data_IF_988036824222
#
_entry.id   IF_988036824222
#
_cell.length_a   1.000
_cell.length_b   1.000
_cell.length_c   1.000
_cell.angle_alpha   90.00
_cell.angle_beta   90.00
_cell.angle_gamma   90.00
#
_symmetry.space_group_name_H-M   'P 1'
#
loop_
_entity.id
_entity.type
_entity.pdbx_description
1 polymer ?
#
# COMPACT_ATOMS: atom_id res chain seq x y z
N UNK A 1 33.83 -1.33 35.63
CA UNK A 1 33.72 -0.27 34.42
C UNK A 1 33.51 0.83 34.60
N UNK A 2 34.45 1.84 34.08
CA UNK A 2 33.57 3.41 33.94
C UNK A 2 32.37 3.68 33.54
N UNK A 3 31.83 4.95 34.13
CA UNK A 3 30.45 5.27 33.68
C UNK A 3 30.60 5.21 32.18
N UNK A 4 31.33 5.85 31.47
CA UNK A 4 31.88 6.42 30.45
C UNK A 4 31.55 5.17 29.61
N UNK A 5 32.14 4.45 29.68
CA UNK A 5 32.01 2.79 29.39
C UNK A 5 30.29 2.13 28.80
N UNK A 6 29.54 2.39 30.16
CA UNK A 6 28.42 1.77 30.06
C UNK A 6 27.69 3.12 29.35
N UNK A 7 27.50 4.59 29.55
CA UNK A 7 27.16 5.17 28.08
C UNK A 7 27.26 5.03 27.35
N UNK A 8 28.44 4.40 26.69
CA UNK A 8 28.57 4.20 25.58
C UNK A 8 28.04 2.87 24.73
N UNK A 9 27.98 1.54 25.51
CA UNK A 9 27.01 0.99 25.33
C UNK A 9 25.28 0.88 25.18
N UNK A 10 25.04 1.57 26.22
CA UNK A 10 23.57 2.19 25.83
C UNK A 10 23.04 2.96 24.94
N UNK A 11 24.03 4.28 24.49
CA UNK A 11 24.00 4.69 23.21
C UNK A 11 24.00 3.82 21.93
N UNK A 12 25.23 3.04 21.85
CA UNK A 12 25.29 2.24 20.90
C UNK A 12 24.10 1.22 20.47
N UNK A 13 23.45 0.51 22.12
CA UNK A 13 22.04 0.04 21.72
C UNK A 13 20.99 0.52 21.15
N UNK A 14 20.68 1.62 21.55
CA UNK A 14 19.56 2.35 21.11
C UNK A 14 20.04 2.94 20.09
N UNK A 15 20.98 3.13 19.05
CA UNK A 15 21.27 3.19 17.76
C UNK A 15 21.00 2.43 17.01
N UNK A 16 21.03 0.88 17.16
CA UNK A 16 20.99 -0.36 16.35
C UNK A 16 19.28 -0.44 16.83
N UNK A 17 18.51 -0.75 17.86
CA UNK A 17 17.25 -0.78 17.95
C UNK A 17 16.29 0.66 16.92
N UNK A 18 16.63 1.56 17.15
CA UNK A 18 16.38 2.53 15.85
C UNK A 18 16.61 1.76 14.84
N UNK A 19 17.54 2.12 14.46
CA UNK A 19 18.17 1.16 13.35
C UNK A 19 16.90 0.41 12.25
N UNK A 20 17.05 -0.66 13.52
CA UNK A 20 15.90 -2.14 13.17
C UNK A 20 14.86 -1.43 13.10
N UNK A 21 14.13 -0.63 14.19
CA UNK A 21 12.59 -0.33 13.53
C UNK A 21 12.26 0.30 12.22
N UNK A 22 13.62 1.29 12.18
CA UNK A 22 13.47 1.72 10.43
C UNK A 22 13.65 1.19 9.44
N UNK A 23 14.27 0.73 9.90
CA UNK A 23 14.16 -0.63 8.45
C UNK A 23 13.51 -1.96 8.40
N UNK A 24 13.03 -1.74 9.71
CA UNK A 24 11.40 -2.88 9.47
C UNK A 24 10.20 -2.01 8.75
N UNK A 25 10.15 -0.74 9.04
CA UNK A 25 8.90 0.21 8.67
C UNK A 25 9.29 0.20 7.05
N UNK A 26 10.69 1.07 6.57
CA UNK A 26 11.05 1.44 5.11
C UNK A 26 11.10 0.07 4.46
N UNK A 27 11.78 -0.79 4.59
CA UNK A 27 11.78 -1.96 3.39
C UNK A 27 10.53 -2.63 3.13
N UNK A 28 9.86 -3.11 3.62
CA UNK A 28 8.42 -3.14 3.25
C UNK A 28 8.00 -2.51 1.56
N UNK A 29 8.50 -1.02 2.08
CA UNK A 29 7.49 -0.43 0.69
C UNK A 29 8.96 -0.25 -0.58
N UNK A 30 9.49 -0.93 -0.44
CA UNK A 30 10.40 -1.55 -1.65
C UNK A 30 10.54 -2.65 -2.00
N UNK A 31 10.24 -3.78 -1.09
CA UNK A 31 10.03 -5.03 -1.46
C UNK A 31 8.65 -5.24 -1.87
N UNK A 32 7.65 -4.76 -1.16
CA UNK A 32 6.37 -5.25 -0.98
C UNK A 32 5.93 -5.99 0.02
N UNK A 33 4.40 -6.89 0.31
CA UNK A 33 4.35 -7.45 1.05
C UNK A 33 4.64 -9.06 0.30
N UNK A 34 5.02 -10.18 0.75
CA UNK A 34 5.48 -11.55 0.58
C UNK A 34 3.92 -12.45 -0.29
N UNK A 35 4.10 -12.33 -1.75
CA UNK A 35 3.02 -13.12 -2.19
C UNK A 35 2.47 -14.78 -1.56
N UNK A 36 1.45 -15.02 -1.09
CA UNK A 36 0.42 -16.58 -0.75
C UNK A 36 1.70 -17.32 -1.08
N UNK A 37 1.90 -18.75 -1.19
CA UNK A 37 1.87 -19.87 -1.88
C UNK A 37 1.11 -20.09 -2.63
N UNK A 38 0.91 -20.24 -4.17
CA UNK A 38 -0.09 -20.99 -5.04
C UNK A 38 -1.00 -19.50 -5.76
N UNK A 39 -0.62 -18.40 -5.37
CA UNK A 39 -1.22 -17.18 -5.78
C UNK A 39 -0.49 -16.61 -6.94
N UNK A 40 -1.41 -16.13 -7.56
CA UNK A 40 -0.80 -15.00 -9.06
C UNK A 40 -0.66 -14.24 -9.16
N UNK A 41 0.44 -13.38 -9.36
CA UNK A 41 0.54 -11.90 -9.08
C UNK A 41 -0.11 -11.21 -10.33
N UNK A 42 -0.86 -10.40 -9.69
CA UNK A 42 -1.98 -8.99 -10.51
C UNK A 42 -1.03 -7.72 -11.11
N UNK A 43 -1.18 -7.24 -12.30
CA UNK A 43 -0.46 -6.26 -12.38
C UNK A 43 -1.67 -5.03 -11.47
N UNK A 44 -0.87 -4.31 -11.08
CA UNK A 44 -1.13 -3.20 -10.63
C UNK A 44 0.05 -1.74 -10.54
N UNK A 45 -0.17 -0.38 -10.83
CA UNK A 45 0.02 0.85 -11.11
C UNK A 45 0.67 1.09 -9.27
N UNK A 46 1.76 0.98 -9.00
CA UNK A 46 2.23 1.84 -7.89
C UNK A 46 3.34 3.17 -7.78
N UNK A 47 3.45 3.40 -7.05
CA UNK A 47 4.03 4.87 -6.78
C UNK A 47 5.47 4.61 -6.68
N UNK A 48 6.57 5.30 -6.95
CA UNK A 48 8.25 5.19 -6.17
C UNK A 48 7.65 5.71 -5.16
N UNK A 49 8.77 4.83 -3.70
CA UNK A 49 8.65 5.24 -2.39
C UNK A 49 9.16 6.28 -2.17
N UNK A 50 7.87 7.53 -2.06
CA UNK A 50 8.47 8.65 -1.81
C UNK A 50 8.34 9.49 -0.37
N UNK A 51 8.92 9.24 0.77
CA UNK A 51 8.87 9.47 2.06
C UNK A 51 8.75 10.93 2.53
N UNK A 52 9.14 12.23 1.34
CA UNK A 52 8.80 13.57 1.98
C UNK A 52 7.85 14.01 0.91
N UNK A 53 6.97 13.53 0.18
CA UNK A 53 5.46 14.27 -0.31
C UNK A 53 4.39 13.93 0.25
N UNK A 54 3.53 15.72 0.59
CA UNK A 54 2.47 15.06 0.95
C UNK A 54 1.26 15.12 0.38
N UNK A 55 0.36 14.07 0.95
CA UNK A 55 -0.75 13.47 -0.01
C UNK A 55 -1.89 14.45 -0.14
N UNK A 56 -2.06 14.90 -1.42
CA UNK A 56 -3.52 15.31 -1.84
C UNK A 56 -4.50 14.95 -1.00
N UNK A 57 -5.60 16.01 -0.85
CA UNK A 57 -6.99 15.54 -0.15
C UNK A 57 -7.83 15.67 -0.62
N UNK A 58 -7.83 15.47 -2.09
CA UNK A 58 -9.33 14.61 -3.09
C UNK A 58 -9.83 13.53 -2.40
N UNK A 59 -10.85 13.03 -2.62
CA UNK A 59 -11.87 11.76 -2.44
C UNK A 59 -11.93 11.31 -3.88
N UNK A 60 -11.73 9.89 -3.78
CA UNK A 60 -12.68 9.17 -4.85
C UNK A 60 -13.97 8.53 -4.58
N UNK A 61 -14.78 8.84 -5.52
CA UNK A 61 -16.20 8.13 -5.23
C UNK A 61 -15.89 6.62 -5.10
N UNK A 62 -16.97 6.13 -3.93
CA UNK A 62 -16.85 4.81 -3.66
C UNK A 62 -16.93 3.50 -5.08
N UNK A 63 -15.39 2.86 -4.75
CA UNK A 63 -15.14 2.25 -5.75
C UNK A 63 -15.04 0.41 -5.67
N UNK A 64 -15.48 -0.18 -5.94
CA UNK A 64 -15.66 -1.58 -6.18
C UNK A 64 -13.88 -2.13 -6.52
N UNK A 65 -13.66 -3.10 -6.00
CA UNK A 65 -12.25 -4.12 -6.44
C UNK A 65 -12.67 -5.20 -7.89
N UNK A 66 -11.73 -5.17 -8.80
CA UNK A 66 -12.36 -6.06 -9.54
C UNK A 66 -11.35 -6.81 -10.35
N UNK A 67 -11.35 -7.22 -11.15
CA UNK A 67 -10.65 -7.42 -12.45
C UNK A 67 -10.36 -7.84 -13.94
N UNK A 68 -9.61 -6.91 -14.57
CA UNK A 68 -9.79 -7.29 -16.11
C UNK A 68 -8.47 -8.29 -16.64
N UNK A 69 -8.69 -9.18 -16.87
CA UNK A 69 -7.51 -9.90 -17.45
C UNK A 69 -6.51 -10.49 -16.22
N UNK A 70 -5.07 -9.82 -16.29
CA UNK A 70 -4.19 -9.96 -15.10
C UNK A 70 -4.24 -8.89 -14.18
N UNK A 71 -4.72 -7.65 -15.01
CA UNK A 71 -4.60 -6.81 -13.84
C UNK A 71 -6.07 -6.12 -12.74
N UNK A 72 -5.60 -6.34 -12.02
CA UNK A 72 -6.67 -5.27 -10.83
C UNK A 72 -7.27 -3.72 -11.29
N UNK A 73 -8.54 -3.79 -11.13
CA UNK A 73 -9.09 -2.42 -11.76
C UNK A 73 -10.25 -2.14 -10.61
N UNK A 74 -10.22 -0.63 -10.64
CA UNK A 74 -11.39 -0.02 -9.80
C UNK A 74 -12.02 0.10 -10.33
N UNK A 75 -13.57 -0.06 -9.94
CA UNK A 75 -14.59 0.88 -10.62
C UNK A 75 -15.77 1.23 -9.55
N UNK A 76 -16.09 2.23 -10.10
CA UNK A 76 -16.71 3.21 -9.52
C UNK A 76 -18.17 2.69 -9.03
N UNK A 77 -18.95 2.86 -7.90
CA UNK A 77 -19.96 2.26 -7.68
C UNK A 77 -21.08 3.09 -8.32
N UNK A 78 -20.59 4.42 -8.82
CA UNK A 78 -22.12 5.22 -9.39
C UNK A 78 -22.07 5.13 -10.96
N UNK A 79 -20.99 4.73 -11.45
CA UNK A 79 -21.26 4.94 -12.92
C UNK A 79 -20.77 3.73 -13.27
N UNK A 80 -20.33 2.91 -12.71
CA UNK A 80 -19.80 1.54 -13.41
C UNK A 80 -18.67 1.69 -14.08
N UNK A 81 -17.71 2.62 -14.36
CA UNK A 81 -16.67 3.04 -14.98
C UNK A 81 -15.50 2.87 -14.57
N UNK A 82 -14.87 1.87 -14.99
CA UNK A 82 -13.15 2.00 -14.29
C UNK A 82 -12.49 3.06 -14.26
N UNK A 83 -11.71 3.41 -13.39
CA UNK A 83 -10.92 4.46 -12.74
C UNK A 83 -9.59 3.86 -13.03
N UNK A 84 -8.69 4.56 -13.57
CA UNK A 84 -7.00 4.78 -13.34
C UNK A 84 -6.62 4.83 -11.90
N UNK A 85 -5.96 4.08 -11.44
CA UNK A 85 -5.51 4.32 -9.97
C UNK A 85 -3.90 3.69 -10.38
N UNK A 86 -3.57 4.71 -9.04
CA UNK A 86 -1.86 4.51 -9.27
C UNK A 86 -1.49 4.19 -7.66
N UNK A 87 -1.40 3.07 -7.19
CA UNK A 87 -1.60 2.61 -5.56
C UNK A 87 -0.10 2.93 -4.56
N UNK A 88 -0.16 3.24 -3.85
CA UNK A 88 1.07 3.74 -2.77
C UNK A 88 2.39 2.78 -2.87
N UNK A 89 3.76 3.09 -3.07
CA UNK A 89 4.74 2.37 -2.89
C UNK A 89 4.42 0.66 -1.93
N UNK A 90 4.81 -0.45 -2.23
CA UNK A 90 5.24 -1.03 -1.96
C UNK A 90 3.46 -1.85 -2.19
N UNK A 91 2.47 -1.38 -2.41
CA UNK A 91 1.39 -2.33 -2.33
C UNK A 91 1.25 -3.31 -3.83
N UNK A 92 0.64 -4.68 -2.78
CA UNK A 92 1.36 -5.49 -4.24
C UNK A 92 -0.68 -6.55 -4.01
N UNK A 93 -1.12 -6.65 -5.84
CA UNK A 93 -2.30 -7.45 -5.71
C UNK A 93 -2.06 -8.75 -6.48
N UNK A 94 -2.36 -10.14 -5.84
CA UNK A 94 -2.62 -11.45 -6.09
C UNK A 94 -4.08 -11.84 -6.75
N UNK A 95 -4.14 -13.26 -6.93
CA UNK A 95 -5.00 -13.89 -7.43
C UNK A 95 -5.06 -15.04 -6.38
N UNK A 96 -5.62 -15.40 -5.00
CA UNK A 96 -5.58 -16.60 -4.54
C UNK A 96 -7.14 -17.50 -4.65
N UNK A 97 -7.59 -18.19 -4.67
CA UNK A 97 -8.57 -19.55 -4.78
C UNK A 97 -9.25 -18.36 -5.83
N UNK A 98 -9.37 -18.04 -6.93
CA UNK A 98 -9.97 -17.68 -8.12
C UNK A 98 -10.44 -16.11 -7.71
N UNK A 99 -10.32 -15.59 -6.46
CA UNK A 99 -10.16 -13.68 -6.23
C UNK A 99 -8.96 -13.13 -5.91
N UNK A 100 -9.39 -11.84 -6.32
CA UNK A 100 -8.04 -11.04 -6.48
C UNK A 100 -7.82 -10.69 -5.41
N UNK A 101 -7.00 -9.99 -4.82
CA UNK A 101 -6.72 -9.68 -3.06
C UNK A 101 -5.79 -8.68 -3.43
N UNK A 102 -5.93 -7.28 -2.94
CA UNK A 102 -5.08 -6.17 -2.92
C UNK A 102 -4.66 -5.88 -1.19
N UNK A 103 -3.07 -5.69 -1.12
CA UNK A 103 -2.30 -6.10 0.13
C UNK A 103 -1.63 -4.83 0.24
N UNK A 104 -1.46 -4.15 1.42
CA UNK A 104 -0.47 -2.79 1.55
C UNK A 104 1.08 -3.50 1.86
N UNK A 105 1.93 -2.89 1.68
CA UNK A 105 3.33 -3.50 2.29
C UNK A 105 3.57 -4.30 3.70
N UNK A 106 2.62 -3.88 4.43
CA UNK A 106 3.15 -5.21 5.48
C UNK A 106 2.41 -6.31 5.88
N UNK A 107 1.34 -6.60 5.07
CA UNK A 107 0.22 -7.54 3.93
C UNK A 107 -0.55 -8.05 4.69
N UNK A 108 -1.35 -6.55 5.17
CA UNK A 108 -2.68 -6.53 5.67
C UNK A 108 -3.54 -6.36 4.52
N UNK A 109 -4.83 -7.19 4.38
CA UNK A 109 -5.68 -7.18 3.17
C UNK A 109 -6.63 -5.62 3.39
N UNK A 110 -6.10 -5.32 2.28
CA UNK A 110 -7.11 -3.79 1.84
C UNK A 110 -8.32 -3.92 1.34
N UNK A 111 -8.28 -4.86 0.57
CA UNK A 111 -9.87 -5.30 -0.28
C UNK A 111 -9.43 -6.40 -0.84
N UNK A 112 -10.62 -7.19 -1.02
CA UNK A 112 -10.66 -8.58 -2.10
C UNK A 112 -11.73 -7.99 -3.47
N UNK A 113 -11.62 -8.70 -4.42
CA UNK A 113 -12.67 -9.12 -5.23
C UNK A 113 -13.99 -8.76 -5.55
N UNK A 114 -14.79 -7.35 -5.34
CA UNK A 114 -16.11 -7.65 -4.93
C UNK A 114 -16.29 -6.70 -3.41
N UNK A 115 -15.14 -6.06 -3.01
CA UNK A 115 -15.19 -5.26 -2.04
C UNK A 115 -15.23 -3.59 -2.34
N UNK A 116 -16.25 -2.84 -1.96
CA UNK A 116 -16.02 -1.64 -2.19
C UNK A 116 -15.33 -0.75 -1.25
N UNK A 117 -14.44 -0.06 -1.62
CA UNK A 117 -13.33 0.75 -0.77
C UNK A 117 -14.05 1.94 -0.74
N UNK A 118 -15.07 2.49 0.27
CA UNK A 118 -15.60 3.55 0.55
C UNK A 118 -15.06 5.40 0.27
N UNK A 119 -13.84 5.08 0.72
CA UNK A 119 -13.08 6.29 0.59
C UNK A 119 -11.92 6.20 0.40
N UNK A 120 -11.79 6.60 -1.01
CA UNK A 120 -9.81 6.66 -0.98
C UNK A 120 -9.41 7.79 -1.57
N UNK A 121 -8.89 8.57 -0.35
CA UNK A 121 -8.07 9.89 -0.66
C UNK A 121 -6.89 9.82 -1.29
N UNK A 122 -6.65 10.79 -2.17
CA UNK A 122 -5.49 11.12 -3.17
C UNK A 122 -5.36 12.54 -4.16
N UNK A 123 -5.17 12.45 -4.91
CA UNK A 123 -5.27 13.17 -5.93
C UNK A 123 -4.96 12.62 -7.30
N UNK A 124 -5.66 13.68 -8.60
CA UNK A 124 -5.20 13.40 -10.13
C UNK A 124 -3.86 13.71 -9.77
N UNK A 125 -3.27 12.89 -10.73
CA UNK A 125 -2.05 12.70 -11.45
C UNK A 125 -2.07 13.56 -12.48
N UNK A 126 -0.92 14.18 -13.15
CA UNK A 126 -0.38 14.36 -14.25
C UNK A 126 -0.84 13.42 -15.92
N UNK A 127 -0.92 12.03 -15.26
CA UNK A 127 -1.38 11.36 -16.23
C UNK A 127 -2.43 11.08 -16.27
N UNK A 128 -3.62 11.26 -15.68
CA UNK A 128 -4.97 11.36 -15.46
C UNK A 128 -5.56 10.33 -14.57
N UNK A 129 -4.88 9.93 -13.84
CA UNK A 129 -4.52 8.80 -12.63
C UNK A 129 -4.79 9.39 -11.77
N UNK A 130 -5.89 8.46 -10.55
CA UNK A 130 -5.95 8.97 -9.52
C UNK A 130 -4.92 7.92 -8.37
N UNK A 131 -4.06 9.14 -7.60
CA UNK A 131 -2.76 8.63 -6.87
C UNK A 131 -3.79 8.60 -5.34
N UNK A 132 -3.50 7.09 -5.17
CA UNK A 132 -4.12 6.74 -3.70
C UNK A 132 -2.95 7.50 -2.95
N UNK A 133 -3.63 7.92 -1.71
CA UNK A 133 -3.01 7.90 -0.28
C UNK A 133 -2.53 6.60 0.35
N UNK A 134 -1.22 6.49 0.60
CA UNK A 134 -1.41 5.58 1.93
C UNK A 134 -1.61 5.36 2.99
N UNK A 135 -2.51 6.18 4.04
CA UNK A 135 -3.48 6.54 4.95
C UNK A 135 -5.03 6.87 3.82
N UNK A 136 -5.29 6.92 3.04
CA UNK A 136 -6.44 7.38 2.83
C UNK A 136 -7.47 6.17 1.97
N UNK A 137 -7.27 4.91 2.67
CA UNK A 137 -7.88 4.07 2.45
C UNK A 137 -8.63 3.61 3.52
N UNK A 138 -10.16 3.86 3.55
CA UNK A 138 -11.05 3.20 4.48
C UNK A 138 -12.36 1.96 3.86
N UNK A 139 -11.82 0.61 4.17
CA UNK A 139 -12.86 0.13 4.11
C UNK A 139 -13.95 -0.39 4.39
N UNK A 140 -14.92 -0.34 4.19
CA UNK A 140 -16.46 -0.84 4.75
C UNK A 140 -16.15 -2.08 5.53
N UNK A 141 -16.37 -2.76 6.60
CA UNK A 141 -16.71 -4.07 6.91
C UNK A 141 -17.54 -4.53 6.23
#
# INVERSE_FOLDING_TARGET
MSGRRKLLIWIAAIGVVVLVVVAWRILPLFTGTAMPAGATRLQIATERPNPILGCATALLSPARVTTSGDALVLVTVESSRPVSVVWPAGFSAWRLGGRAIVADPWGSIVGREGDVLDSLSGGLGVDDAFHICPLGIVTKP
#
